data_IF_395224771842
#
_entry.id   IF_395224771842
#
_cell.length_a   1.000
_cell.length_b   1.000
_cell.length_c   1.000
_cell.angle_alpha   90.00
_cell.angle_beta   90.00
_cell.angle_gamma   90.00
#
_symmetry.space_group_name_H-M   'P 1'
#
loop_
_entity.id
_entity.type
_entity.pdbx_description
1 polymer ?
#
# COMPACT_ATOMS: atom_id res chain seq x y z
N UNK A 1 -19.51 18.63 4.29
CA UNK A 1 -18.25 17.24 4.81
C UNK A 1 -16.91 18.24 4.74
N UNK A 2 -16.18 18.81 5.70
CA UNK A 2 -15.07 19.57 5.72
C UNK A 2 -13.73 18.42 5.42
N UNK A 3 -13.21 18.08 4.33
CA UNK A 3 -12.51 17.05 3.89
C UNK A 3 -11.52 17.24 4.56
N UNK A 4 -10.83 18.83 4.53
CA UNK A 4 -9.35 19.30 5.70
C UNK A 4 -9.34 18.38 6.73
N UNK A 5 -10.62 18.82 7.62
CA UNK A 5 -10.70 18.43 9.25
C UNK A 5 -10.79 16.75 9.00
N UNK A 6 -11.21 16.17 8.23
CA UNK A 6 -11.69 14.45 8.36
C UNK A 6 -10.02 13.93 7.90
N UNK A 7 -8.85 14.59 7.06
CA UNK A 7 -7.45 14.51 6.83
C UNK A 7 -7.07 14.75 8.04
N UNK A 8 -7.36 15.65 8.61
CA UNK A 8 -6.37 16.56 10.19
C UNK A 8 -6.79 15.16 11.33
N UNK A 9 -7.72 14.27 11.18
CA UNK A 9 -8.43 13.37 11.96
C UNK A 9 -7.35 12.38 11.92
N UNK A 10 -7.08 11.56 10.64
CA UNK A 10 -6.50 10.84 10.29
C UNK A 10 -4.86 11.06 10.64
N UNK A 11 -4.56 12.55 10.36
CA UNK A 11 -3.32 12.61 11.22
C UNK A 11 -3.04 12.69 11.97
N UNK A 12 -3.70 13.28 12.60
CA UNK A 12 -4.25 12.84 14.22
C UNK A 12 -3.98 11.48 15.12
N UNK A 13 -5.19 10.83 14.31
CA UNK A 13 -4.86 9.55 14.64
C UNK A 13 -3.41 8.60 14.57
N UNK A 14 -2.86 9.58 13.31
CA UNK A 14 -1.24 8.78 13.41
C UNK A 14 -0.52 9.14 14.12
N UNK A 15 -0.47 10.43 14.54
CA UNK A 15 0.63 11.12 14.99
C UNK A 15 0.25 10.61 16.82
N UNK A 16 -0.75 10.88 17.36
CA UNK A 16 -0.96 10.30 18.78
C UNK A 16 -1.04 8.72 18.75
N UNK A 17 -0.31 8.17 17.73
CA UNK A 17 -1.17 6.20 17.62
C UNK A 17 -2.46 5.86 18.52
N UNK A 18 -3.47 6.88 18.16
CA UNK A 18 -4.56 6.19 18.34
C UNK A 18 -6.04 5.81 17.59
N UNK A 19 -6.27 5.19 17.11
CA UNK A 19 -7.43 4.47 16.18
C UNK A 19 -7.83 5.40 16.58
N UNK A 20 -9.07 5.84 15.08
CA UNK A 20 -10.38 6.47 15.33
C UNK A 20 -11.59 5.19 14.80
N UNK A 21 -12.97 6.14 14.79
CA UNK A 21 -13.36 5.34 14.30
C UNK A 21 -13.97 5.70 12.40
N UNK A 22 -14.34 4.98 11.70
CA UNK A 22 -14.68 5.07 10.30
C UNK A 22 -14.83 6.52 10.32
N UNK A 23 -14.52 7.21 8.74
CA UNK A 23 -15.19 8.41 8.35
C UNK A 23 -16.77 8.26 8.15
N UNK A 24 -16.83 6.69 7.48
CA UNK A 24 -18.09 6.07 7.01
C UNK A 24 -19.31 6.15 8.28
N UNK A 25 -18.78 6.01 9.13
CA UNK A 25 -19.68 6.21 10.42
C UNK A 25 -19.97 7.64 11.12
N UNK A 26 -19.77 8.24 10.35
CA UNK A 26 -20.21 10.22 10.98
C UNK A 26 -21.12 10.11 9.29
N UNK A 27 -20.41 9.91 8.04
CA UNK A 27 -20.26 10.38 6.65
C UNK A 27 -20.90 8.87 5.62
N UNK A 28 -21.94 8.29 5.88
CA UNK A 28 -22.40 7.10 5.36
C UNK A 28 -22.40 7.34 4.07
N UNK A 29 -22.41 8.59 3.06
CA UNK A 29 -22.38 8.64 1.69
C UNK A 29 -21.02 8.82 0.98
N UNK A 30 -19.89 9.06 1.80
CA UNK A 30 -18.59 9.38 1.74
C UNK A 30 -18.16 8.57 0.30
N UNK A 31 -18.36 9.13 -0.87
CA UNK A 31 -17.47 8.35 -1.93
C UNK A 31 -15.84 8.11 -2.16
N UNK A 32 -15.92 7.11 -2.94
CA UNK A 32 -14.10 6.77 -3.30
C UNK A 32 -13.22 8.53 -3.79
N UNK A 33 -13.96 8.84 -4.58
CA UNK A 33 -13.47 10.26 -4.96
C UNK A 33 -13.26 11.01 -4.18
N UNK A 34 -14.06 11.54 -3.08
CA UNK A 34 -13.81 12.15 -1.92
C UNK A 34 -13.01 11.61 -1.21
N UNK A 35 -12.70 10.34 -0.70
CA UNK A 35 -11.66 9.75 0.12
C UNK A 35 -10.55 10.22 -0.61
N UNK A 36 -10.04 10.12 -1.66
CA UNK A 36 -8.68 10.06 -2.90
C UNK A 36 -8.49 11.92 -2.47
N UNK A 37 -9.82 12.79 -2.59
CA UNK A 37 -9.11 14.16 -2.37
C UNK A 37 -9.02 14.41 -0.70
N UNK A 38 -9.60 13.21 0.41
CA UNK A 38 -8.96 13.31 1.41
C UNK A 38 -7.31 13.24 1.71
N UNK A 39 -6.98 11.69 1.23
CA UNK A 39 -6.06 11.12 1.17
C UNK A 39 -4.51 12.29 0.71
N UNK A 40 -4.90 12.70 -0.37
CA UNK A 40 -4.34 13.65 -1.17
C UNK A 40 -3.70 14.92 0.06
N UNK A 41 -4.88 15.33 0.55
CA UNK A 41 -4.79 16.24 1.63
C UNK A 41 -3.80 15.69 2.96
N UNK A 42 -3.96 14.42 3.15
CA UNK A 42 -3.32 13.41 4.11
C UNK A 42 -1.67 13.80 3.49
N UNK A 43 -1.25 13.26 2.57
CA UNK A 43 -0.12 13.50 1.53
C UNK A 43 0.61 14.91 1.74
N UNK A 44 -0.25 15.76 1.34
CA UNK A 44 0.60 16.94 1.23
C UNK A 44 0.55 17.74 2.32
N UNK A 45 -0.20 17.53 3.79
CA UNK A 45 0.64 17.65 4.74
C UNK A 45 1.91 16.57 5.27
N UNK A 46 2.01 15.85 5.28
CA UNK A 46 3.32 14.98 4.89
C UNK A 46 4.70 15.66 4.38
N UNK A 47 3.96 16.32 3.07
CA UNK A 47 5.02 16.78 1.75
C UNK A 47 5.23 17.99 2.71
N UNK A 48 4.33 18.78 3.11
CA UNK A 48 4.60 20.33 3.76
C UNK A 48 5.47 19.81 5.19
N UNK A 49 5.42 18.49 5.86
CA UNK A 49 6.56 18.71 7.11
C UNK A 49 7.94 18.08 6.38
N UNK A 50 7.91 17.93 5.49
CA UNK A 50 9.11 17.23 4.43
C UNK A 50 9.53 16.18 4.13
N UNK A 51 8.40 15.49 4.03
CA UNK A 51 8.55 14.24 3.37
C UNK A 51 8.39 14.42 1.82
N UNK A 52 9.11 13.41 1.49
CA UNK A 52 9.36 12.99 -0.16
C UNK A 52 8.86 11.94 -0.32
N UNK A 53 7.83 12.09 -1.63
CA UNK A 53 7.01 10.73 -2.10
C UNK A 53 8.47 10.29 -2.71
N UNK A 54 8.50 8.50 -2.82
CA UNK A 54 9.54 7.47 -3.28
C UNK A 54 8.39 6.88 -4.02
N UNK A 55 6.96 6.37 -3.84
CA UNK A 55 6.06 5.56 -4.60
C UNK A 55 5.13 5.09 -4.11
N UNK A 56 4.56 4.58 -5.11
CA UNK A 56 3.14 3.96 -4.66
C UNK A 56 3.30 2.62 -4.43
N UNK A 57 2.00 2.07 -2.82
CA UNK A 57 1.63 0.88 -2.89
C UNK A 57 0.53 0.63 -3.33
N UNK A 58 -0.04 -0.43 -4.01
CA UNK A 58 -1.60 -1.01 -4.43
C UNK A 58 -1.64 -2.04 -3.38
N UNK A 59 -3.34 -2.06 -2.95
CA UNK A 59 -3.97 -2.79 -2.36
C UNK A 59 -5.09 -3.19 -2.99
N UNK A 60 -5.62 -4.24 -2.40
CA UNK A 60 -6.82 -4.82 -3.10
C UNK A 60 -6.58 -5.44 -4.30
N UNK A 61 -5.53 -6.08 -4.38
CA UNK A 61 -4.50 -6.37 -6.00
C UNK A 61 -4.85 -8.52 -5.95
N UNK A 62 -5.98 -8.40 -5.12
CA UNK A 62 -6.42 -9.86 -5.22
C UNK A 62 -7.88 -10.02 -5.54
N UNK A 63 -8.29 -10.74 -6.70
CA UNK A 63 -9.99 -10.76 -7.37
C UNK A 63 -10.58 -11.47 -5.85
N UNK A 64 -9.89 -12.56 -5.13
CA UNK A 64 -10.52 -13.02 -4.02
C UNK A 64 -10.81 -11.65 -3.00
N UNK A 65 -9.84 -11.21 -2.61
CA UNK A 65 -10.38 -9.90 -1.42
C UNK A 65 -11.24 -8.52 -1.96
N UNK A 66 -10.73 -8.67 -3.13
CA UNK A 66 -12.12 -7.50 -4.10
C UNK A 66 -13.76 -7.99 -4.05
N UNK A 67 -13.88 -9.68 -4.22
CA UNK A 67 -15.16 -10.21 -3.71
C UNK A 67 -15.45 -9.75 -2.43
N UNK A 68 -14.66 -10.51 -1.97
CA UNK A 68 -15.09 -10.14 -0.24
C UNK A 68 -15.23 -9.10 0.56
N UNK A 69 -14.78 -7.92 -0.46
CA UNK A 69 -14.98 -6.45 -0.01
C UNK A 69 -16.02 -5.80 -0.57
N UNK A 70 -16.41 -6.79 -1.84
CA UNK A 70 -17.71 -6.00 -2.61
C UNK A 70 -16.90 -4.79 -3.54
N UNK A 71 -15.83 -5.36 -3.75
CA UNK A 71 -15.41 -3.76 -4.83
C UNK A 71 -14.77 -4.37 -6.24
N UNK A 72 -14.62 -3.78 -7.63
CA UNK A 72 -14.65 -3.96 -8.49
C UNK A 72 -12.90 -3.43 -8.86
N UNK A 73 -12.43 -2.66 -8.10
CA UNK A 73 -11.19 -1.96 -8.37
C UNK A 73 -10.13 -2.15 -7.69
N UNK A 74 -8.53 -1.91 -7.44
CA UNK A 74 -7.34 -2.18 -6.68
C UNK A 74 -7.68 -0.78 -5.94
N UNK A 75 -6.74 0.01 -5.15
CA UNK A 75 -6.31 1.16 -4.23
C UNK A 75 -5.01 1.45 -4.49
N UNK A 76 -5.08 2.61 -4.62
CA UNK A 76 -3.00 2.87 -4.03
C UNK A 76 -3.35 3.55 -2.94
N UNK A 77 -1.95 3.89 -2.15
CA UNK A 77 -1.57 5.20 -1.39
C UNK A 77 0.11 5.20 -1.69
N UNK A 78 0.47 6.47 -0.95
CA UNK A 78 1.29 7.05 -1.09
C UNK A 78 2.37 6.88 -0.63
N UNK A 79 3.79 6.14 -0.46
CA UNK A 79 5.18 5.91 0.16
C UNK A 79 5.88 7.05 0.38
N UNK A 80 6.49 7.43 1.21
CA UNK A 80 7.16 8.51 1.63
C UNK A 80 8.71 8.00 2.21
N UNK A 81 9.81 8.84 1.97
CA UNK A 81 11.12 8.19 1.93
C UNK A 81 11.31 7.95 3.39
N UNK A 82 10.81 8.87 4.59
CA UNK A 82 10.54 8.63 6.04
C UNK A 82 9.74 7.40 6.31
N UNK A 83 9.29 6.69 5.04
CA UNK A 83 8.54 4.86 5.72
C UNK A 83 9.42 3.78 5.45
N UNK A 84 10.32 4.20 4.76
CA UNK A 84 11.39 2.66 4.22
C UNK A 84 12.54 2.43 5.60
N UNK A 85 12.37 1.37 5.70
CA UNK A 85 12.75 0.30 6.80
C UNK A 85 13.77 -0.56 6.33
N UNK A 86 15.29 -0.32 7.08
CA UNK A 86 16.30 -1.26 6.28
C UNK A 86 16.09 -3.02 6.59
N UNK A 87 16.19 -3.54 5.83
CA UNK A 87 16.57 -4.82 5.77
C UNK A 87 17.69 -4.99 7.32
N UNK A 88 16.80 -6.11 8.26
CA UNK A 88 17.43 -6.02 9.56
C UNK A 88 17.39 -5.42 10.22
N UNK A 89 16.96 -4.26 10.44
CA UNK A 89 16.50 -3.50 11.18
C UNK A 89 14.91 -3.85 11.71
N UNK A 90 15.15 -3.64 12.99
CA UNK A 90 13.56 -3.87 13.96
C UNK A 90 12.79 -3.11 13.69
N UNK A 91 11.48 -3.90 13.35
CA UNK A 91 9.94 -3.05 13.61
C UNK A 91 9.67 -2.57 15.13
N UNK A 92 9.87 -1.16 14.85
CA UNK A 92 9.51 -0.56 16.75
C UNK A 92 8.09 -0.39 16.77
N UNK A 93 7.31 -1.39 16.89
CA UNK A 93 5.91 -1.27 17.12
C UNK A 93 4.80 -0.21 17.45
N UNK A 94 6.06 0.14 18.99
CA UNK A 94 5.14 1.41 19.74
C UNK A 94 5.10 2.95 18.46
N UNK A 95 6.15 2.72 17.41
CA UNK A 95 5.50 3.92 16.66
C UNK A 95 4.53 3.70 15.64
N UNK A 96 3.47 2.88 15.95
CA UNK A 96 2.31 2.45 15.17
C UNK A 96 1.23 2.28 16.09
N UNK A 97 -0.08 2.02 15.34
CA UNK A 97 -1.49 2.02 16.20
C UNK A 97 -1.82 0.73 16.34
N UNK A 98 -1.22 -0.33 15.49
CA UNK A 98 -2.14 -1.70 15.16
C UNK A 98 -1.25 -2.62 14.02
N UNK A 99 -0.15 -2.45 13.72
CA UNK A 99 0.65 -2.91 12.66
C UNK A 99 0.26 -3.89 11.60
N UNK A 100 0.44 -4.10 10.70
CA UNK A 100 0.58 -5.84 9.89
C UNK A 100 1.84 -5.80 8.89
N UNK A 101 1.97 -6.65 8.63
CA UNK A 101 2.81 -7.07 7.54
C UNK A 101 2.39 -8.01 6.36
N UNK A 102 2.34 -7.36 5.13
CA UNK A 102 2.00 -8.20 3.89
C UNK A 102 3.34 -8.88 3.13
N UNK A 103 3.41 -9.14 2.29
CA UNK A 103 5.11 -9.65 1.45
C UNK A 103 4.25 -9.41 0.11
N UNK A 104 5.30 -8.46 -0.57
CA UNK A 104 4.86 -7.98 -1.84
C UNK A 104 6.29 -7.94 -2.47
N UNK A 105 5.93 -7.59 -3.76
CA UNK A 105 6.80 -7.56 -4.89
C UNK A 105 7.04 -6.13 -5.47
N UNK A 106 8.11 -5.45 -5.19
CA UNK A 106 8.44 -3.87 -5.46
C UNK A 106 9.13 -3.97 -6.83
N UNK A 107 8.68 -2.76 -7.60
CA UNK A 107 9.22 -2.54 -8.67
C UNK A 107 9.82 -0.94 -8.50
N UNK A 108 11.27 -1.06 -8.77
CA UNK A 108 11.74 0.18 -9.42
C UNK A 108 12.15 0.63 -10.65
N UNK A 109 11.62 1.17 -11.32
CA UNK A 109 11.40 2.07 -12.25
C UNK A 109 12.07 2.57 -13.09
N UNK A 110 12.86 2.14 -13.89
CA UNK A 110 13.82 3.05 -14.41
C UNK A 110 13.71 4.38 -15.69
N UNK A 111 12.21 3.99 -16.44
CA UNK A 111 11.45 5.02 -16.91
C UNK A 111 10.21 5.78 -16.31
N UNK A 112 9.88 6.56 -16.67
CA UNK A 112 8.37 7.11 -16.55
C UNK A 112 7.39 5.97 -17.31
N UNK A 113 6.44 5.99 -16.27
CA UNK A 113 5.00 5.29 -16.90
C UNK A 113 4.09 6.47 -17.18
N UNK A 114 3.24 6.63 -18.23
CA UNK A 114 2.17 7.57 -18.27
C UNK A 114 1.41 7.32 -19.21
N UNK A 115 0.09 7.70 -19.70
CA UNK A 115 -1.44 7.36 -20.68
C UNK A 115 -2.31 6.50 -19.34
N UNK A 116 -3.11 6.49 -20.44
CA UNK A 116 -3.96 5.47 -20.00
C UNK A 116 -4.26 3.81 -20.54
N UNK A 117 -3.61 3.27 -20.73
CA UNK A 117 -2.77 2.44 -21.85
C UNK A 117 -1.82 1.91 -21.18
N UNK A 118 -0.95 2.15 -19.94
CA UNK A 118 -0.29 1.18 -19.60
C UNK A 118 -0.76 -0.35 -19.55
N UNK A 119 0.38 -1.03 -20.01
CA UNK A 119 0.33 -2.76 -20.02
C UNK A 119 1.31 -3.56 -19.46
N UNK A 120 0.87 -4.13 -18.72
CA UNK A 120 1.53 -5.09 -18.02
C UNK A 120 3.16 -5.24 -18.24
N UNK A 121 2.91 -5.55 -20.32
CA UNK A 121 4.64 -5.68 -20.64
C UNK A 121 5.41 -4.02 -21.11
N UNK A 122 4.15 -2.85 -20.88
CA UNK A 122 5.24 -1.61 -20.48
C UNK A 122 6.36 -1.60 -19.38
N UNK A 123 5.20 -1.82 -18.51
CA UNK A 123 5.74 -1.55 -16.67
C UNK A 123 7.10 -2.97 -16.71
N UNK A 124 6.96 -3.97 -16.86
CA UNK A 124 8.43 -4.63 -17.13
C UNK A 124 9.44 -3.85 -18.03
N UNK A 125 8.82 -3.32 -19.23
CA UNK A 125 10.07 -2.93 -19.75
C UNK A 125 10.65 -1.75 -19.08
N UNK A 126 9.80 -0.85 -18.50
CA UNK A 126 10.11 0.64 -17.83
C UNK A 126 10.98 0.22 -16.57
N UNK A 127 11.15 -1.08 -15.77
CA UNK A 127 11.69 -1.72 -14.90
C UNK A 127 13.03 -1.71 -14.51
N UNK A 128 13.75 -1.22 -13.71
CA UNK A 128 14.86 -1.34 -13.38
C UNK A 128 14.88 -2.88 -12.95
N UNK A 129 14.74 -2.73 -11.27
CA UNK A 129 14.98 -3.91 -11.08
C UNK A 129 13.49 -3.67 -10.20
N UNK A 130 13.17 -5.08 -9.43
CA UNK A 130 12.52 -6.06 -8.70
C UNK A 130 12.73 -6.39 -7.59
N UNK A 131 12.55 -6.01 -6.64
CA UNK A 131 12.53 -6.41 -5.28
C UNK A 131 12.00 -7.64 -4.52
N UNK A 132 11.81 -8.60 -3.34
CA UNK A 132 10.91 -9.06 -2.26
C UNK A 132 10.76 -8.17 -1.54
N UNK A 133 9.83 -7.62 -1.30
CA UNK A 133 9.20 -6.46 -0.42
C UNK A 133 8.29 -6.69 1.07
N UNK A 134 8.70 -5.95 2.06
CA UNK A 134 7.17 -6.12 3.45
C UNK A 134 6.28 -4.66 2.93
N UNK A 135 5.12 -4.46 3.13
CA UNK A 135 4.68 -3.40 2.71
C UNK A 135 4.17 -3.67 4.65
N UNK A 136 4.03 -2.39 5.51
CA UNK A 136 3.57 -2.69 6.83
C UNK A 136 2.78 -1.68 6.49
N UNK A 137 1.52 -2.05 6.92
CA UNK A 137 0.47 -1.51 7.05
C UNK A 137 0.14 -0.78 8.39
N UNK A 138 -0.64 0.01 8.76
CA UNK A 138 -1.00 0.20 9.60
C UNK A 138 -2.40 1.21 9.91
N UNK A 139 -3.42 0.79 10.01
CA UNK A 139 -4.89 1.28 9.92
C UNK A 139 -4.89 2.11 10.89
N UNK A 140 -5.26 3.44 11.00
CA UNK A 140 -6.19 4.26 11.47
C UNK A 140 -7.31 4.18 11.96
N UNK A 141 -8.32 3.13 11.31
CA UNK A 141 -9.40 2.87 12.14
C UNK A 141 -9.10 1.60 12.95
N UNK A 142 -9.91 1.46 13.89
CA UNK A 142 -10.07 0.85 14.91
C UNK A 142 -9.98 -1.32 14.41
N UNK A 143 -8.65 -1.47 14.47
CA UNK A 143 -9.84 -3.15 14.55
C UNK A 143 -9.18 -3.88 12.98
N UNK A 144 -8.79 -2.31 12.22
CA UNK A 144 -8.84 -2.69 10.97
C UNK A 144 -10.60 -3.19 9.94
N UNK A 145 -11.86 -2.20 10.76
CA UNK A 145 -12.99 -1.93 10.50
C UNK A 145 -13.32 -0.96 9.81
N UNK A 146 -13.42 -1.10 8.34
CA UNK A 146 -13.45 0.00 7.87
C UNK A 146 -14.38 -0.30 6.23
N UNK A 147 -14.62 0.94 5.46
CA UNK A 147 -15.12 0.79 4.18
C UNK A 147 -14.16 1.00 3.24
N UNK A 148 -14.41 0.58 2.01
CA UNK A 148 -13.42 1.22 0.79
C UNK A 148 -13.18 2.44 0.77
N UNK A 149 -13.78 3.67 0.78
CA UNK A 149 -13.94 5.03 1.23
C UNK A 149 -12.82 5.18 2.07
N UNK A 150 -13.28 4.72 3.54
CA UNK A 150 -12.20 4.93 4.32
C UNK A 150 -10.73 4.85 4.60
N UNK A 151 -10.75 3.53 3.92
CA UNK A 151 -9.29 2.97 3.92
C UNK A 151 -8.81 4.43 2.41
N UNK A 152 -9.16 4.25 1.26
CA UNK A 152 -8.68 4.99 0.42
C UNK A 152 -8.06 6.30 1.46
N UNK A 153 -9.27 6.94 2.28
CA UNK A 153 -9.19 8.31 2.87
C UNK A 153 -7.50 8.06 3.75
N UNK A 154 -7.31 7.02 4.21
CA UNK A 154 -6.40 6.61 5.10
C UNK A 154 -5.36 6.55 4.24
N UNK A 155 -4.86 6.86 2.85
CA UNK A 155 -3.75 6.37 2.96
C UNK A 155 -3.51 4.66 2.18
N UNK A 156 -4.31 4.02 1.99
CA UNK A 156 -4.51 2.63 2.07
C UNK A 156 -4.02 1.92 3.37
N UNK A 157 -3.77 2.31 4.72
CA UNK A 157 -2.76 2.15 5.65
C UNK A 157 -1.42 1.95 5.54
N UNK A 158 -0.77 2.80 5.08
CA UNK A 158 0.55 2.94 4.19
C UNK A 158 0.88 3.20 5.94
N UNK A 159 2.12 3.03 6.19
CA UNK A 159 2.69 2.87 7.37
C UNK A 159 4.21 2.96 7.35
N UNK A 160 4.92 2.26 6.16
CA UNK A 160 6.37 1.16 6.17
C UNK A 160 6.38 0.81 5.22
N UNK A 161 7.51 0.27 4.97
CA UNK A 161 8.40 -0.63 3.34
C UNK A 161 9.24 -1.07 3.64
N UNK A 162 9.53 -2.28 4.07
CA UNK A 162 10.89 -2.76 3.70
C UNK A 162 11.35 -3.29 2.57
N UNK A 163 12.50 -3.42 1.46
CA UNK A 163 13.27 -3.96 0.56
C UNK A 163 13.83 -4.99 0.84
N UNK A 164 13.69 -6.01 0.73
CA UNK A 164 14.66 -7.07 1.26
C UNK A 164 15.75 -7.61 -0.67
N UNK A 165 16.58 -8.30 0.03
CA UNK A 165 17.57 -9.23 -1.08
C UNK A 165 18.38 -8.31 -2.24
N UNK A 166 18.98 -8.49 -3.35
CA UNK A 166 19.40 -8.15 -4.38
C UNK A 166 18.16 -8.00 -4.96
N UNK A 167 18.37 -6.51 -5.70
CA UNK A 167 17.32 -6.16 -7.05
C UNK A 167 17.75 -7.24 -7.94
N UNK A 168 16.98 -7.89 -8.43
CA UNK A 168 16.90 -8.83 -9.93
C UNK A 168 16.24 -8.31 -11.07
N UNK A 169 16.81 -8.52 -12.28
CA UNK A 169 16.47 -8.00 -13.25
C UNK A 169 14.76 -8.18 -13.48
N UNK A 170 13.71 -7.69 -14.13
CA UNK A 170 12.32 -7.91 -14.17
C UNK A 170 12.13 -9.28 -15.39
N UNK A 171 13.09 -9.17 -16.21
CA UNK A 171 12.91 -10.45 -17.47
C UNK A 171 14.15 -11.76 -17.07
N UNK A 172 14.82 -11.68 -15.79
CA UNK A 172 15.24 -13.21 -15.59
C UNK A 172 14.41 -14.67 -15.15
N UNK A 173 13.62 -14.07 -14.56
CA UNK A 173 12.56 -15.19 -14.15
C UNK A 173 11.17 -14.32 -14.48
N UNK A 174 9.95 -15.68 -14.06
CA UNK A 174 8.35 -15.38 -14.43
C UNK A 174 8.14 -15.16 -12.89
N UNK A 175 7.72 -13.95 -12.80
CA UNK A 175 6.94 -13.29 -11.51
C UNK A 175 5.98 -14.08 -11.17
N UNK A 176 5.34 -14.32 -11.88
CA UNK A 176 3.94 -14.98 -11.66
C UNK A 176 4.02 -16.32 -10.71
N UNK A 177 5.05 -17.09 -11.52
CA UNK A 177 5.54 -18.44 -10.96
C UNK A 177 6.32 -18.24 -9.56
N UNK A 178 6.75 -16.90 -9.32
CA UNK A 178 7.24 -16.46 -8.36
C UNK A 178 6.90 -16.95 -6.73
N UNK A 179 7.88 -17.85 -5.90
CA UNK A 179 7.11 -18.45 -4.73
C UNK A 179 7.52 -17.77 -3.47
N UNK A 180 6.74 -17.29 -2.98
CA UNK A 180 6.30 -16.70 -1.13
C UNK A 180 5.95 -17.59 -0.23
N UNK A 181 7.30 -17.48 1.02
CA UNK A 181 7.01 -18.40 1.78
C UNK A 181 6.88 -17.00 2.81
N UNK A 182 6.02 -17.09 3.59
CA UNK A 182 5.69 -16.27 4.61
C UNK A 182 5.85 -16.79 5.83
N UNK A 183 6.94 -16.23 6.98
CA UNK A 183 7.17 -17.09 8.08
C UNK A 183 7.10 -15.94 9.14
N UNK A 184 6.49 -16.31 10.72
CA UNK A 184 6.85 -15.56 11.91
C UNK A 184 7.28 -16.57 12.93
N UNK A 185 8.09 -15.95 13.72
CA UNK A 185 8.53 -17.01 14.64
C UNK A 185 9.06 -17.78 14.33
N UNK A 186 9.68 -18.24 13.32
CA UNK A 186 10.26 -19.92 12.49
C UNK A 186 8.78 -20.66 12.25
N UNK A 187 7.75 -19.29 12.28
CA UNK A 187 6.48 -20.72 12.03
C UNK A 187 6.04 -20.26 10.34
N UNK A 188 5.33 -21.48 9.65
CA UNK A 188 5.17 -20.83 7.90
C UNK A 188 3.42 -20.40 8.24
N UNK A 189 3.33 -19.00 8.01
CA UNK A 189 2.77 -18.29 8.23
C UNK A 189 1.37 -18.86 7.09
N UNK A 190 2.00 -18.63 6.03
CA UNK A 190 1.14 -18.70 4.47
C UNK A 190 1.91 -18.67 3.44
N UNK A 191 1.94 -19.52 1.91
CA UNK A 191 2.38 -19.23 1.24
C UNK A 191 1.61 -18.70 -0.18
N UNK A 192 2.22 -17.59 -1.20
CA UNK A 192 2.06 -17.50 -2.12
C UNK A 192 2.73 -17.78 -3.13
N UNK A 193 2.07 -17.66 -4.63
CA UNK A 193 2.78 -16.90 -5.89
C UNK A 193 2.28 -15.37 -6.29
N UNK A 194 3.54 -15.06 -7.26
CA UNK A 194 2.99 -13.63 -7.87
C UNK A 194 1.97 -13.58 -8.16
N UNK A 195 1.59 -14.48 -8.94
CA UNK A 195 0.18 -14.94 -10.28
C UNK A 195 -0.95 -14.48 -9.26
N UNK A 196 -1.13 -14.56 -7.59
CA UNK A 196 -2.14 -14.01 -6.72
C UNK A 196 -2.18 -12.72 -7.13
N UNK A 197 -1.67 -11.71 -7.59
CA UNK A 197 -1.47 -10.04 -7.67
C UNK A 197 -2.21 -10.18 -9.20
N UNK A 198 -3.35 -10.03 -9.58
CA UNK A 198 -4.17 -9.65 -9.96
C UNK A 198 -3.41 -10.32 -11.69
N UNK A 199 -3.35 -11.82 -11.35
CA UNK A 199 -2.45 -12.99 -12.17
C UNK A 199 -0.89 -12.30 -13.01
N UNK A 200 -0.69 -11.02 -12.71
CA UNK A 200 0.66 -10.90 -13.03
C UNK A 200 1.13 -9.62 -12.37
N UNK A 201 2.24 -9.46 -11.30
CA UNK A 201 2.43 -8.30 -10.59
C UNK A 201 2.65 -6.94 -11.16
N UNK A 202 3.12 -7.15 -12.68
CA UNK A 202 3.03 -5.95 -13.36
C UNK A 202 1.68 -5.42 -14.10
N UNK A 203 1.08 -6.12 -13.89
CA UNK A 203 -0.59 -5.60 -13.99
C UNK A 203 -1.27 -4.70 -12.66
N UNK A 204 -0.95 -4.63 -12.28
CA UNK A 204 -1.18 -3.75 -10.94
C UNK A 204 -0.28 -2.68 -10.66
N UNK A 205 0.52 -2.35 -11.39
CA UNK A 205 1.69 -1.15 -11.36
C UNK A 205 1.21 -0.53 -12.74
N UNK A 206 0.33 -1.31 -13.80
CA UNK A 206 -0.13 -0.95 -14.97
C UNK A 206 -1.22 -0.29 -14.83
N UNK A 207 -2.20 -0.77 -13.94
CA UNK A 207 -3.63 -0.04 -12.90
C UNK A 207 -3.14 1.29 -12.69
#
# INVERSE_FOLDING_TARGET
MNKTELAERLIRAASDRVATTPLTDDFPDLDVDTAYTIQDTVVEARRASGAVIVGAKLGLTSKAKQEQMNVDEPLYGWLSHDMHIDTGEPLVCDRFIQPRCEPEIAFLLGEDLSGPDVSAARVIAATQLVFPAIDVLDSRFAGYSFTLPDVVADNSSCAGFILGGQGSSPTNFDMRLTGCVFEKNGSLIATASGAAVLGHPATSVAW
#
